data_IF_809659663745
#
_entry.id   IF_809659663745
#
_cell.length_a   1.000
_cell.length_b   1.000
_cell.length_c   1.000
_cell.angle_alpha   90.00
_cell.angle_beta   90.00
_cell.angle_gamma   90.00
#
_symmetry.space_group_name_H-M   'P 1'
#
loop_
_entity.id
_entity.type
_entity.pdbx_description
1 polymer ?
#
# COMPACT_ATOMS: atom_id res chain seq x y z
N UNK A 1 3.77 33.89 -26.34
CA UNK A 1 3.42 33.61 -24.41
C UNK A 1 4.24 32.43 -24.33
N UNK A 2 5.47 32.96 -23.75
CA UNK A 2 6.28 31.81 -22.83
C UNK A 2 5.88 31.25 -21.73
N UNK A 3 5.62 29.61 -21.40
CA UNK A 3 5.20 29.08 -20.54
C UNK A 3 6.24 28.84 -19.66
N UNK A 4 6.13 29.44 -18.72
CA UNK A 4 7.25 29.29 -17.12
C UNK A 4 7.23 28.01 -17.28
N UNK A 5 8.44 27.28 -16.89
CA UNK A 5 9.02 26.32 -16.60
C UNK A 5 8.12 26.46 -14.90
N UNK A 6 7.65 25.26 -15.24
CA UNK A 6 6.86 25.06 -13.79
C UNK A 6 7.59 24.03 -13.69
N UNK A 7 8.70 24.65 -12.74
CA UNK A 7 9.77 23.72 -11.83
C UNK A 7 8.66 22.65 -10.97
N UNK A 8 8.74 21.27 -11.03
CA UNK A 8 7.55 20.24 -10.66
C UNK A 8 7.93 20.54 -9.08
N UNK A 9 6.73 20.93 -8.35
CA UNK A 9 6.76 20.83 -6.92
C UNK A 9 7.66 19.33 -6.50
N UNK A 10 8.39 19.44 -4.93
CA UNK A 10 9.26 18.62 -4.53
C UNK A 10 8.10 17.62 -4.45
N UNK A 11 8.70 16.28 -4.91
CA UNK A 11 7.49 15.29 -4.57
C UNK A 11 7.68 15.34 -3.05
N UNK A 12 6.34 15.51 -2.40
CA UNK A 12 6.28 14.34 -1.30
C UNK A 12 6.95 13.08 -0.88
N UNK A 13 7.40 12.61 0.02
CA UNK A 13 8.12 11.72 0.43
C UNK A 13 6.88 10.73 1.28
N UNK A 14 7.06 8.96 1.11
CA UNK A 14 6.66 8.70 2.68
C UNK A 14 7.00 8.97 3.48
N UNK A 15 7.95 8.97 3.93
CA UNK A 15 9.20 9.59 4.90
C UNK A 15 8.37 10.92 5.44
N UNK A 16 8.11 11.89 4.37
CA UNK A 16 7.67 13.26 5.29
C UNK A 16 6.80 13.24 5.74
N UNK A 17 5.62 12.46 5.18
CA UNK A 17 4.53 12.08 5.49
C UNK A 17 4.22 11.34 6.76
N UNK A 18 5.11 10.23 6.95
CA UNK A 18 5.21 9.60 8.14
C UNK A 18 5.60 10.41 9.41
N UNK A 19 6.73 10.98 9.26
CA UNK A 19 7.06 11.96 10.13
C UNK A 19 6.22 12.83 10.23
N UNK A 20 5.50 13.88 9.24
CA UNK A 20 4.32 14.60 9.58
C UNK A 20 3.17 13.59 10.74
N UNK A 21 2.88 12.71 10.41
CA UNK A 21 1.54 11.95 10.93
C UNK A 21 2.74 11.55 12.52
N UNK A 22 3.34 11.39 12.72
CA UNK A 22 4.54 11.06 13.83
C UNK A 22 3.91 12.09 14.79
N UNK A 23 4.39 13.21 14.50
CA UNK A 23 4.58 14.28 14.60
C UNK A 23 3.22 14.89 15.63
N UNK A 24 2.16 14.98 14.67
CA UNK A 24 0.25 14.82 15.20
C UNK A 24 0.08 13.69 16.29
N UNK A 25 0.46 12.50 15.84
CA UNK A 25 0.27 11.32 16.77
C UNK A 25 1.12 11.53 18.25
N UNK A 26 1.92 12.05 18.58
CA UNK A 26 2.58 12.84 19.56
C UNK A 26 2.22 13.99 20.11
N UNK A 27 1.62 15.35 19.16
CA UNK A 27 1.32 16.18 19.90
C UNK A 27 -0.08 15.62 20.42
N UNK A 28 -0.91 15.40 19.81
CA UNK A 28 -2.34 14.67 20.25
C UNK A 28 -2.05 14.09 21.53
N UNK A 29 -1.24 12.67 21.40
CA UNK A 29 -1.37 11.90 22.98
C UNK A 29 -0.74 12.66 24.27
N UNK A 30 -0.17 13.96 23.80
CA UNK A 30 0.50 14.97 25.06
C UNK A 30 -0.96 15.76 25.38
N UNK A 31 -1.86 16.31 24.40
CA UNK A 31 -2.67 17.32 25.10
C UNK A 31 -3.84 16.38 25.39
N UNK A 32 -4.31 15.54 25.03
CA UNK A 32 -5.61 14.71 25.53
C UNK A 32 -5.16 13.06 26.03
N UNK A 33 -4.60 12.39 26.95
CA UNK A 33 -3.79 11.60 27.48
C UNK A 33 -4.86 10.19 27.73
N UNK A 34 -6.10 10.64 27.56
CA UNK A 34 -7.44 9.86 27.83
C UNK A 34 -8.75 9.73 26.88
N UNK A 35 -7.87 10.78 25.44
CA UNK A 35 -9.02 9.83 24.94
C UNK A 35 -8.89 8.62 24.27
N UNK A 36 -9.66 8.08 24.72
CA UNK A 36 -10.24 6.80 23.95
C UNK A 36 -10.00 6.33 22.71
N UNK A 37 -10.10 7.10 21.90
CA UNK A 37 -10.46 6.78 20.25
C UNK A 37 -8.72 6.71 20.31
N UNK A 38 -7.35 7.30 20.58
CA UNK A 38 -6.36 6.90 20.35
C UNK A 38 -5.84 5.59 20.58
N UNK A 39 -6.47 4.75 21.52
CA UNK A 39 -6.32 3.55 21.32
C UNK A 39 -7.01 2.58 20.24
N UNK A 40 -8.39 2.91 19.92
CA UNK A 40 -8.87 2.44 18.71
C UNK A 40 -8.22 2.55 16.93
N UNK A 41 -7.19 3.96 17.28
CA UNK A 41 -6.13 4.09 15.97
C UNK A 41 -4.83 2.98 15.48
N UNK A 42 -4.79 2.68 16.72
CA UNK A 42 -3.57 2.25 16.99
C UNK A 42 -2.36 2.85 17.24
N UNK A 43 -2.39 4.24 17.93
CA UNK A 43 -1.20 5.32 17.92
C UNK A 43 -0.31 5.11 19.15
N UNK A 44 -0.40 4.16 19.36
CA UNK A 44 0.74 3.63 20.51
C UNK A 44 2.30 3.09 19.75
N UNK A 45 2.29 3.06 18.09
CA UNK A 45 3.09 2.60 17.63
C UNK A 45 3.29 3.95 16.53
N UNK A 46 4.33 3.65 16.09
CA UNK A 46 5.19 4.69 14.72
C UNK A 46 4.36 4.51 13.85
N UNK A 47 4.06 5.30 12.54
CA UNK A 47 3.46 5.21 11.67
C UNK A 47 4.43 4.66 10.80
N UNK A 48 4.34 3.79 10.27
CA UNK A 48 5.20 3.01 9.08
C UNK A 48 4.99 2.53 7.65
N UNK A 49 3.62 2.94 7.40
CA UNK A 49 2.98 2.71 5.94
C UNK A 49 2.24 3.90 5.47
N UNK A 50 1.51 4.08 4.53
CA UNK A 50 0.47 4.56 4.10
C UNK A 50 -0.63 4.17 4.43
N UNK A 51 -0.93 3.27 5.46
CA UNK A 51 -2.60 3.19 5.82
C UNK A 51 -2.39 4.18 7.66
N UNK A 52 -1.40 3.75 7.88
CA UNK A 52 -1.18 4.85 8.91
C UNK A 52 -1.13 6.08 8.82
N UNK A 53 -0.65 6.91 7.76
CA UNK A 53 -0.81 8.19 7.12
C UNK A 53 -2.37 8.44 6.83
N UNK A 54 -3.41 6.97 6.52
CA UNK A 54 -4.61 7.80 6.12
C UNK A 54 -5.31 7.28 7.04
N UNK A 55 -4.99 6.80 8.22
CA UNK A 55 -5.74 6.74 9.63
C UNK A 55 -5.59 7.66 10.44
N UNK A 56 -4.26 8.35 9.94
CA UNK A 56 -3.87 9.60 10.77
C UNK A 56 -5.12 11.02 10.20
N UNK A 57 -5.35 11.31 9.06
CA UNK A 57 -5.55 12.08 7.67
C UNK A 57 -7.34 12.10 8.58
N UNK A 58 -7.94 10.28 8.67
CA UNK A 58 -8.75 10.13 9.08
C UNK A 58 -9.53 10.34 10.52
N UNK A 59 -8.55 10.20 11.34
CA UNK A 59 -8.75 10.62 12.90
C UNK A 59 -8.99 12.11 13.40
N UNK A 60 -7.53 12.41 12.61
CA UNK A 60 -7.99 14.44 12.24
C UNK A 60 -9.33 14.74 11.74
N UNK A 61 -9.52 14.22 10.90
CA UNK A 61 -11.10 14.50 10.32
C UNK A 61 -12.06 14.43 11.03
N UNK A 62 -12.53 13.44 11.73
CA UNK A 62 -13.11 12.69 12.89
C UNK A 62 -13.49 13.69 14.02
N UNK A 63 -11.91 13.95 14.34
CA UNK A 63 -11.92 14.64 15.56
C UNK A 63 -11.27 15.75 16.02
N UNK A 64 -12.15 16.91 15.11
CA UNK A 64 -11.46 18.24 15.17
C UNK A 64 -11.50 18.74 16.68
N UNK A 65 -12.19 18.15 17.91
CA UNK A 65 -12.44 18.81 19.05
C UNK A 65 -11.21 18.72 20.07
N UNK A 66 -10.07 19.66 19.70
CA UNK A 66 -9.08 20.00 20.59
C UNK A 66 -9.08 21.01 20.70
N UNK A 67 -8.05 21.80 22.04
CA UNK A 67 -7.81 23.45 21.86
C UNK A 67 -7.68 24.16 20.53
N UNK A 68 -7.94 25.11 20.53
CA UNK A 68 -7.09 25.97 19.64
C UNK A 68 -5.93 25.73 19.35
N UNK A 69 -4.47 26.07 20.14
CA UNK A 69 -3.43 26.05 20.01
C UNK A 69 -2.78 24.92 19.02
N UNK A 70 -3.31 23.99 19.76
CA UNK A 70 -2.92 22.54 19.07
C UNK A 70 -3.25 22.25 18.00
N UNK A 71 -5.08 22.93 17.04
CA UNK A 71 -4.97 22.99 15.77
C UNK A 71 -3.90 23.76 15.03
N UNK A 72 -3.67 25.00 15.44
CA UNK A 72 -3.23 25.62 14.84
C UNK A 72 -1.22 25.54 14.43
N UNK A 73 -0.82 24.23 15.50
CA UNK A 73 0.11 23.54 15.41
C UNK A 73 0.45 22.73 14.41
N UNK A 74 -1.15 22.01 14.16
CA UNK A 74 -1.20 21.15 13.39
C UNK A 74 -1.48 21.28 12.13
N UNK A 75 -2.02 22.61 12.00
CA UNK A 75 -2.18 22.70 10.55
C UNK A 75 -1.12 22.79 9.13
N UNK A 76 -0.03 22.81 9.38
CA UNK A 76 1.49 22.55 8.04
C UNK A 76 1.61 21.02 8.14
N UNK A 77 1.49 20.17 9.29
CA UNK A 77 1.58 19.03 9.20
C UNK A 77 0.29 18.08 8.00
N UNK A 78 -0.65 18.47 9.30
CA UNK A 78 -2.46 18.15 7.97
C UNK A 78 -2.19 18.38 6.56
N UNK A 79 -1.59 19.79 6.40
CA UNK A 79 -1.81 20.18 4.84
C UNK A 79 -0.45 19.27 3.62
N UNK A 80 0.64 18.49 5.29
CA UNK A 80 1.40 18.07 3.88
C UNK A 80 0.97 16.36 3.64
N UNK A 81 0.33 15.89 4.97
CA UNK A 81 -0.76 14.78 4.99
C UNK A 81 -1.16 15.00 3.30
N UNK A 82 -1.95 15.39 3.84
CA UNK A 82 -3.60 15.91 2.87
C UNK A 82 -2.42 15.95 0.87
N UNK A 83 -1.82 16.91 0.88
CA UNK A 83 -0.97 16.96 -0.19
C UNK A 83 -0.24 16.02 -0.51
N UNK A 84 0.03 14.85 0.17
CA UNK A 84 0.62 14.01 0.02
C UNK A 84 -0.16 12.65 -0.44
N UNK A 85 -1.38 11.88 0.33
CA UNK A 85 -2.51 11.53 -0.02
C UNK A 85 -2.95 11.85 -2.26
N UNK A 86 -2.90 13.04 -2.03
CA UNK A 86 -3.53 13.93 -3.13
C UNK A 86 -2.65 13.33 -4.29
N UNK A 87 -1.01 13.80 -3.78
CA UNK A 87 -0.15 12.86 -4.96
C UNK A 87 -0.17 11.38 -5.27
N UNK A 88 -0.13 10.65 -4.53
CA UNK A 88 -0.29 9.41 -3.86
C UNK A 88 -1.37 8.82 -5.05
N UNK A 89 -2.75 9.16 -4.76
CA UNK A 89 -3.72 8.81 -5.32
C UNK A 89 -3.29 9.35 -6.88
N UNK A 90 -3.23 10.94 -7.32
CA UNK A 90 -3.34 10.34 -8.57
C UNK A 90 -1.88 9.42 -9.33
N UNK A 91 -0.68 9.09 -9.07
CA UNK A 91 -0.15 8.40 -9.21
C UNK A 91 -0.34 7.10 -8.99
N UNK A 92 -1.47 6.32 -8.54
CA UNK A 92 -1.87 5.35 -8.56
C UNK A 92 -2.87 5.31 -9.21
N UNK A 93 -3.73 6.35 -9.60
CA UNK A 93 -4.16 6.79 -10.99
C UNK A 93 -3.86 6.72 -12.09
N UNK A 94 -2.51 7.10 -12.30
CA UNK A 94 -1.94 7.21 -13.19
C UNK A 94 -1.53 5.93 -13.73
N UNK A 95 -1.18 5.17 -12.82
CA UNK A 95 -0.55 3.97 -12.83
C UNK A 95 -1.36 2.71 -13.45
N UNK A 96 -2.46 2.65 -12.69
CA UNK A 96 -3.27 1.50 -12.59
C UNK A 96 -4.50 2.08 -14.91
N UNK A 97 -4.21 3.46 -15.11
CA UNK A 97 -4.44 3.91 -16.35
C UNK A 97 -3.21 3.46 -17.43
N UNK A 98 -2.25 3.75 -17.31
CA UNK A 98 -1.05 3.14 -17.85
C UNK A 98 -1.02 1.21 -18.11
N UNK A 99 -1.40 0.68 -17.14
CA UNK A 99 -1.93 -1.02 -17.19
C UNK A 99 -2.79 -1.26 -17.78
N UNK A 100 -3.87 -0.89 -17.98
CA UNK A 100 -4.91 -0.79 -18.84
C UNK A 100 -4.56 -0.62 -19.67
N UNK A 101 -3.90 0.38 -20.50
CA UNK A 101 -3.20 0.96 -21.48
C UNK A 101 -2.55 0.05 -21.89
N UNK A 102 -1.82 -0.76 -21.66
CA UNK A 102 -0.42 -1.47 -21.83
C UNK A 102 -1.14 -2.64 -22.42
N UNK A 103 -1.61 -3.54 -21.44
CA UNK A 103 -2.38 -4.74 -21.02
C UNK A 103 -3.54 -4.77 -22.56
N UNK A 104 -4.57 -3.55 -22.57
CA UNK A 104 -5.15 -3.51 -24.08
C UNK A 104 -4.34 -3.64 -25.37
N UNK A 105 -3.03 -2.85 -25.44
CA UNK A 105 -2.25 -2.87 -26.81
C UNK A 105 -1.71 -4.36 -26.50
N UNK A 106 -1.06 -5.05 -25.53
CA UNK A 106 -0.27 -6.23 -25.62
C UNK A 106 -1.27 -7.93 -26.39
N UNK A 107 -2.85 -7.52 -25.90
CA UNK A 107 -4.17 -8.02 -26.08
C UNK A 107 -4.47 -7.82 -27.76
N UNK A 108 -4.22 -6.51 -27.78
CA UNK A 108 -4.15 -5.92 -29.67
C UNK A 108 -5.72 -6.00 -29.50
N UNK A 109 -6.43 -5.36 -28.22
CA UNK A 109 -7.95 -4.86 -28.14
C UNK A 109 -7.61 -3.75 -28.97
N UNK A 110 -9.06 -3.25 -30.06
CA UNK A 110 -9.16 -1.58 -30.58
C UNK A 110 -9.00 -1.03 -29.34
N UNK A 111 -8.09 0.16 -29.98
CA UNK A 111 -8.46 1.44 -28.79
C UNK A 111 -9.75 2.00 -29.18
N UNK A 112 -10.41 1.66 -29.45
CA UNK A 112 -12.02 2.70 -29.60
C UNK A 112 -12.81 1.60 -28.64
N UNK A 113 -11.99 0.57 -28.58
CA UNK A 113 -12.98 -0.28 -27.24
C UNK A 113 -12.94 0.05 -25.71
N UNK A 114 -11.27 0.94 -25.65
CA UNK A 114 -11.20 1.17 -23.72
C UNK A 114 -10.71 3.00 -23.91
N UNK A 115 -10.67 3.62 -25.49
CA UNK A 115 -10.14 4.85 -25.07
C UNK A 115 -11.25 5.66 -24.65
N UNK A 116 -12.67 5.75 -25.48
CA UNK A 116 -13.48 6.60 -24.85
C UNK A 116 -13.78 6.27 -23.19
N UNK A 117 -13.76 5.56 -22.88
CA UNK A 117 -13.94 5.05 -21.15
C UNK A 117 -13.04 6.20 -20.26
N UNK A 118 -11.95 6.18 -21.16
CA UNK A 118 -10.90 6.86 -20.42
C UNK A 118 -10.44 8.46 -20.97
N UNK A 119 -11.87 8.68 -21.60
CA UNK A 119 -11.70 10.06 -22.31
C UNK A 119 -10.23 10.86 -22.97
N UNK A 120 -10.21 9.59 -23.93
CA UNK A 120 -9.33 9.55 -25.15
C UNK A 120 -9.90 9.08 -25.96
N UNK A 121 -10.74 9.67 -27.08
CA UNK A 121 -11.68 9.63 -28.37
C UNK A 121 -10.64 8.90 -29.66
N UNK A 122 -9.47 9.09 -29.68
CA UNK A 122 -8.93 8.50 -30.62
C UNK A 122 -7.93 7.72 -30.36
N UNK A 123 -7.96 6.90 -31.51
CA UNK A 123 -6.61 5.60 -31.32
C UNK A 123 -5.24 6.55 -31.44
N UNK A 124 -5.04 7.84 -32.13
CA UNK A 124 -3.59 8.42 -31.48
C UNK A 124 -3.27 9.22 -29.94
N UNK A 125 -4.73 9.47 -29.74
CA UNK A 125 -4.78 9.94 -27.93
C UNK A 125 -4.87 9.02 -27.76
N UNK A 126 -5.11 8.17 -27.51
CA UNK A 126 -4.50 6.70 -26.60
C UNK A 126 -2.98 6.36 -26.65
N UNK A 127 -2.40 6.24 -28.06
CA UNK A 127 -1.11 6.04 -27.97
C UNK A 127 -0.08 7.04 -28.27
N UNK A 128 -0.33 8.50 -28.05
CA UNK A 128 0.17 9.42 -27.25
C UNK A 128 0.09 9.07 -25.75
N UNK A 129 -1.45 9.23 -25.22
CA UNK A 129 -0.82 9.06 -23.85
C UNK A 129 -0.46 8.56 -22.99
N UNK A 130 -0.91 6.93 -23.66
CA UNK A 130 0.28 5.74 -22.83
C UNK A 130 1.62 5.90 -22.97
N UNK A 131 2.18 6.72 -24.36
CA UNK A 131 3.59 7.31 -24.36
C UNK A 131 3.84 8.13 -23.36
N UNK A 132 3.74 9.27 -23.26
CA UNK A 132 3.67 10.06 -22.35
C UNK A 132 3.55 9.75 -20.81
N UNK A 133 2.70 8.19 -20.42
CA UNK A 133 2.63 8.21 -19.34
C UNK A 133 4.28 7.01 -18.82
N UNK A 134 4.50 6.26 -19.79
CA UNK A 134 5.62 5.56 -19.80
C UNK A 134 6.80 6.59 -20.12
N UNK A 135 6.95 7.50 -20.73
CA UNK A 135 7.88 8.93 -20.29
C UNK A 135 7.94 9.10 -18.85
N UNK A 136 6.87 9.74 -18.33
CA UNK A 136 6.40 10.39 -17.28
C UNK A 136 7.22 9.39 -15.48
N UNK A 137 6.71 8.08 -15.72
CA UNK A 137 7.03 7.21 -15.03
C UNK A 137 8.54 7.08 -15.23
N UNK A 138 9.04 6.48 -15.86
CA UNK A 138 10.71 6.74 -16.52
C UNK A 138 11.22 8.02 -15.86
N UNK A 139 10.87 8.81 -16.01
CA UNK A 139 11.79 9.99 -15.12
C UNK A 139 11.49 10.42 -13.92
N UNK A 140 10.01 9.72 -13.05
CA UNK A 140 10.12 9.58 -11.80
C UNK A 140 10.78 8.40 -11.45
N UNK A 141 11.25 6.95 -12.02
CA UNK A 141 11.98 6.39 -11.94
C UNK A 141 13.65 6.31 -11.85
N UNK A 142 13.64 7.56 -12.75
CA UNK A 142 15.30 8.32 -12.66
C UNK A 142 15.28 9.53 -11.32
N UNK A 143 14.31 9.58 -11.16
CA UNK A 143 14.44 10.49 -9.91
C UNK A 143 14.33 10.28 -8.67
N UNK A 144 13.78 8.87 -8.45
CA UNK A 144 13.83 8.12 -7.15
C UNK A 144 14.93 7.39 -7.36
N UNK A 145 15.10 6.61 -8.32
CA UNK A 145 16.04 5.41 -8.43
C UNK A 145 15.32 4.33 -7.87
N UNK A 146 14.43 4.35 -7.38
CA UNK A 146 13.66 3.22 -6.39
C UNK A 146 12.71 2.24 -6.71
N UNK A 147 12.03 2.62 -8.27
CA UNK A 147 11.16 1.87 -8.48
C UNK A 147 12.03 0.55 -9.30
N UNK A 148 12.81 0.76 -9.84
CA UNK A 148 13.49 0.03 -10.48
C UNK A 148 14.19 -1.44 -10.00
N UNK A 149 15.07 -0.80 -8.72
CA UNK A 149 15.83 -1.86 -7.95
C UNK A 149 14.60 -2.32 -7.17
N UNK A 150 13.82 -1.89 -6.85
CA UNK A 150 12.42 -2.33 -5.94
C UNK A 150 11.92 -3.30 -6.98
N UNK A 151 11.28 -2.94 -8.58
CA UNK A 151 10.77 -3.91 -8.68
C UNK A 151 12.13 -5.28 -9.24
N UNK A 152 12.90 -5.08 -9.52
CA UNK A 152 14.33 -6.40 -9.58
C UNK A 152 14.39 -7.12 -8.08
N UNK A 153 14.11 -6.18 -7.19
CA UNK A 153 14.23 -7.20 -5.89
C UNK A 153 12.77 -7.86 -5.41
N UNK A 154 11.84 -7.51 -5.95
CA UNK A 154 10.52 -7.73 -5.50
C UNK A 154 10.57 -9.09 -6.84
N UNK A 155 11.14 -9.12 -8.01
CA UNK A 155 11.52 -10.12 -9.15
C UNK A 155 12.18 -11.34 -8.30
N UNK A 156 13.24 -10.90 -7.94
CA UNK A 156 13.80 -11.54 -7.34
C UNK A 156 13.26 -12.61 -6.05
N UNK A 157 13.07 -11.64 -5.01
CA UNK A 157 11.82 -12.43 -3.89
C UNK A 157 11.09 -13.14 -4.43
N UNK A 158 10.32 -12.78 -5.59
CA UNK A 158 9.68 -13.73 -6.26
C UNK A 158 10.09 -15.01 -6.39
N UNK A 159 11.10 -14.86 -7.23
CA UNK A 159 11.96 -16.10 -7.50
C UNK A 159 12.32 -17.05 -6.53
N UNK A 160 13.17 -16.41 -5.32
CA UNK A 160 13.27 -17.17 -4.38
C UNK A 160 12.26 -17.67 -3.33
N UNK A 161 10.80 -16.81 -3.50
CA UNK A 161 10.16 -17.30 -2.39
C UNK A 161 9.09 -18.13 -3.06
N UNK A 162 9.02 -18.32 -4.58
CA UNK A 162 7.22 -18.69 -5.16
C UNK A 162 7.45 -20.29 -4.87
N UNK A 163 8.10 -20.85 -4.16
CA UNK A 163 7.43 -22.36 -3.67
C UNK A 163 6.60 -21.66 -2.36
N UNK A 164 7.42 -21.38 -1.36
CA UNK A 164 6.69 -21.58 -0.26
C UNK A 164 5.33 -20.33 0.32
N UNK A 165 5.60 -19.29 -1.15
CA UNK A 165 4.56 -18.29 -1.12
C UNK A 165 2.98 -19.03 -1.50
N UNK A 166 3.79 -20.24 -2.24
CA UNK A 166 2.44 -21.28 -3.28
C UNK A 166 1.63 -21.87 -1.99
N UNK A 167 2.66 -22.62 -0.94
CA UNK A 167 2.52 -23.78 -0.33
C UNK A 167 1.47 -23.08 0.88
N UNK A 168 1.86 -21.72 1.21
CA UNK A 168 0.75 -21.05 1.86
C UNK A 168 -0.41 -20.64 1.59
N UNK A 169 -0.33 -19.85 0.01
CA UNK A 169 -1.65 -19.31 -0.77
C UNK A 169 -2.73 -20.73 -1.10
N UNK A 170 -2.23 -22.16 -0.96
CA UNK A 170 -2.85 -22.95 -1.30
C UNK A 170 -3.50 -23.74 0.43
N UNK A 171 -2.70 -23.60 1.82
CA UNK A 171 -3.27 -23.43 2.65
C UNK A 171 -4.16 -22.57 2.96
N UNK A 172 -3.96 -21.31 3.09
CA UNK A 172 -4.96 -20.59 3.29
C UNK A 172 -6.19 -20.82 2.64
N UNK A 173 -6.08 -21.08 1.23
CA UNK A 173 -7.17 -21.53 0.31
C UNK A 173 -8.15 -22.59 1.24
N UNK A 174 -7.46 -24.17 0.94
CA UNK A 174 -7.99 -24.82 1.70
C UNK A 174 -8.61 -24.47 3.49
N UNK A 175 -7.98 -23.29 3.82
CA UNK A 175 -8.63 -23.53 4.99
C UNK A 175 -9.37 -22.31 4.98
N UNK A 176 -9.95 -21.30 4.19
CA UNK A 176 -10.78 -20.05 3.95
C UNK A 176 -11.71 -20.07 4.89
N UNK A 177 -12.56 -21.19 4.90
CA UNK A 177 -14.47 -21.06 5.70
C UNK A 177 -13.75 -21.25 7.07
N UNK A 178 -13.14 -21.84 7.41
CA UNK A 178 -12.60 -21.89 8.76
C UNK A 178 -11.58 -20.80 9.54
N UNK A 179 -10.89 -20.23 8.44
CA UNK A 179 -10.04 -18.81 8.87
C UNK A 179 -11.76 -17.56 8.73
N UNK A 180 -12.24 -17.64 7.84
CA UNK A 180 -13.69 -17.07 7.87
C UNK A 180 -14.78 -17.30 9.42
N UNK A 181 -14.31 -18.40 9.46
CA UNK A 181 -15.15 -18.30 10.86
C UNK A 181 -14.44 -17.98 12.40
N UNK A 182 -13.49 -18.27 12.28
CA UNK A 182 -12.86 -17.94 13.18
C UNK A 182 -12.34 -16.85 13.54
N UNK A 183 -12.15 -15.40 12.29
CA UNK A 183 -11.65 -14.00 12.20
C UNK A 183 -12.92 -13.28 12.86
N UNK A 184 -12.87 -12.34 13.58
CA UNK A 184 -13.51 -11.98 14.41
C UNK A 184 -14.34 -10.60 12.95
N UNK A 185 -15.37 -9.63 12.80
CA UNK A 185 -15.37 -9.09 12.21
C UNK A 185 -14.94 -7.45 12.53
N UNK A 186 -15.03 -6.70 11.37
CA UNK A 186 -14.90 -6.97 10.21
C UNK A 186 -14.17 -7.67 9.17
N UNK A 187 -15.16 -8.26 8.36
CA UNK A 187 -14.39 -9.26 7.73
C UNK A 187 -14.26 -9.31 6.41
N UNK A 188 -14.46 -7.78 5.72
CA UNK A 188 -14.97 -8.16 4.19
C UNK A 188 -13.48 -7.97 3.56
N UNK A 189 -12.48 -7.19 3.80
CA UNK A 189 -11.11 -7.08 3.42
C UNK A 189 -10.49 -8.36 3.18
N UNK A 190 -10.25 -9.29 4.51
CA UNK A 190 -9.72 -10.32 4.68
C UNK A 190 -10.43 -11.34 3.48
N UNK A 191 -11.92 -11.21 3.79
CA UNK A 191 -12.36 -12.00 2.95
C UNK A 191 -11.96 -11.80 1.10
N UNK A 192 -11.99 -10.52 0.74
CA UNK A 192 -11.17 -10.23 -0.35
C UNK A 192 -9.68 -10.67 -0.71
N UNK A 193 -9.65 -10.27 0.20
CA UNK A 193 -7.82 -11.38 0.33
C UNK A 193 -7.49 -12.62 0.10
N UNK A 194 -8.63 -13.19 0.72
CA UNK A 194 -8.44 -14.62 0.53
C UNK A 194 -8.91 -15.11 -0.77
N UNK A 195 -9.93 -14.51 -1.00
CA UNK A 195 -10.57 -14.57 -2.35
C UNK A 195 -9.30 -14.15 -3.69
N UNK A 196 -8.39 -13.21 -3.37
CA UNK A 196 -7.61 -12.85 -4.42
C UNK A 196 -6.45 -13.77 -4.23
N UNK A 197 -5.90 -14.33 -3.15
CA UNK A 197 -5.37 -15.74 -3.16
C UNK A 197 -5.49 -17.12 -3.99
N UNK A 198 -6.66 -17.44 -3.89
CA UNK A 198 -7.40 -18.32 -4.51
C UNK A 198 -7.60 -17.80 -6.39
N UNK A 199 -7.58 -16.93 -6.55
CA UNK A 199 -7.88 -16.03 -7.62
C UNK A 199 -6.44 -16.23 -8.01
N UNK A 200 -5.36 -15.69 -7.64
CA UNK A 200 -3.68 -15.35 -8.15
C UNK A 200 -2.60 -17.16 -7.84
N UNK A 201 -3.37 -17.72 -7.33
CA UNK A 201 -2.80 -19.01 -6.75
C UNK A 201 -1.91 -19.32 -8.53
N UNK A 202 -1.28 -20.12 -8.59
CA UNK A 202 -0.25 -19.83 -10.18
C UNK A 202 1.00 -20.80 -10.01
N UNK A 203 1.82 -21.51 -10.63
CA UNK A 203 3.40 -21.57 -10.66
C UNK A 203 4.51 -20.62 -10.35
N UNK A 204 3.96 -19.49 -11.51
CA UNK A 204 4.89 -18.25 -11.34
C UNK A 204 3.97 -17.69 -10.63
N UNK A 205 4.11 -17.11 -9.16
CA UNK A 205 3.57 -15.85 -8.26
C UNK A 205 3.86 -14.69 -8.46
N UNK A 206 2.51 -14.05 -8.74
CA UNK A 206 2.78 -12.63 -8.63
C UNK A 206 2.74 -12.34 -7.38
N UNK A 207 3.13 -10.15 -7.86
CA UNK A 207 3.37 -9.30 -6.82
C UNK A 207 1.70 -9.42 -5.63
N UNK A 208 0.80 -9.59 -6.25
CA UNK A 208 -0.34 -10.04 -6.13
C UNK A 208 -1.11 -11.15 -5.53
N UNK A 209 -0.29 -11.53 -5.69
CA UNK A 209 -0.49 -13.21 -4.81
C UNK A 209 0.04 -12.54 -3.35
N UNK A 210 1.66 -12.71 -3.61
CA UNK A 210 2.80 -11.67 -2.10
C UNK A 210 1.74 -10.86 -1.47
N UNK A 211 1.55 -9.75 -1.70
CA UNK A 211 0.82 -8.64 -1.38
C UNK A 211 -0.78 -9.10 -0.53
N UNK A 212 -1.42 -9.80 -1.29
CA UNK A 212 -2.73 -10.57 -0.67
C UNK A 212 -2.58 -11.87 0.39
N UNK A 213 -1.73 -12.51 0.40
CA UNK A 213 -1.08 -13.56 1.35
C UNK A 213 -0.66 -12.78 2.70
N UNK A 214 0.31 -11.74 2.50
CA UNK A 214 0.80 -10.54 3.46
C UNK A 214 -0.21 -9.89 4.24
N UNK A 215 -1.07 -9.28 3.42
CA UNK A 215 -2.41 -8.66 4.14
C UNK A 215 -2.96 -9.90 5.04
N UNK A 216 -3.29 -11.39 4.63
CA UNK A 216 -3.93 -12.05 5.32
C UNK A 216 -3.12 -12.38 6.72
N UNK A 217 -2.00 -12.83 6.52
CA UNK A 217 -1.00 -12.69 7.38
C UNK A 217 -0.82 -11.57 8.61
N UNK A 218 -1.01 -10.54 8.34
CA UNK A 218 -0.66 -9.16 8.83
C UNK A 218 -2.10 -9.15 10.02
N UNK A 219 -3.19 -9.86 9.34
CA UNK A 219 -4.79 -10.24 9.93
C UNK A 219 -4.89 -10.93 10.94
N UNK A 220 -4.45 -12.11 10.14
CA UNK A 220 -4.41 -13.49 11.30
C UNK A 220 -3.40 -14.10 12.06
N UNK A 221 -2.28 -12.71 11.96
CA UNK A 221 -1.06 -13.55 12.36
C UNK A 221 -1.11 -13.27 14.09
N UNK A 222 0.03 -14.03 15.09
CA UNK A 222 -0.13 -13.39 16.08
C UNK A 222 0.06 -12.25 16.97
N UNK A 223 0.19 -10.86 15.93
CA UNK A 223 0.34 -9.14 16.09
C UNK A 223 -0.65 -8.40 15.15
N UNK A 224 -1.83 -9.41 14.82
CA UNK A 224 -2.81 -9.01 13.82
C UNK A 224 -3.63 -8.87 14.66
N UNK A 225 -4.70 -7.69 13.97
CA UNK A 225 -5.81 -7.29 14.62
C UNK A 225 -7.09 -8.51 15.01
N UNK A 226 -7.03 -9.75 13.98
CA UNK A 226 -8.01 -10.95 14.04
C UNK A 226 -7.36 -12.03 14.78
N UNK A 227 -6.32 -11.53 15.27
CA UNK A 227 -5.40 -13.05 16.17
C UNK A 227 -6.72 -14.38 15.93
N UNK A 228 -6.43 -15.36 15.33
CA UNK A 228 -6.48 -15.99 15.11
C UNK A 228 -5.77 -17.28 15.83
N UNK A 229 -6.82 -18.22 17.09
CA UNK A 229 -5.65 -19.50 17.77
C UNK A 229 -6.34 -20.64 16.83
N UNK A 230 -5.85 -21.29 16.07
CA UNK A 230 -6.36 -22.32 15.56
C UNK A 230 -5.77 -23.46 16.59
N UNK A 231 -7.11 -24.49 16.55
CA UNK A 231 -6.84 -25.67 17.31
C UNK A 231 -6.53 -26.98 16.31
N UNK A 232 -6.47 -26.22 14.91
CA UNK A 232 -5.60 -27.04 13.99
C UNK A 232 -3.91 -26.73 13.74
N UNK A 233 -2.99 -27.97 14.66
CA UNK A 233 -1.41 -27.48 13.94
C UNK A 233 -1.38 -26.66 12.81
N UNK A 234 -2.00 -27.77 11.49
CA UNK A 234 -1.53 -27.31 10.06
C UNK A 234 -1.61 -25.79 10.01
N UNK A 235 -2.85 -25.30 10.45
CA UNK A 235 -3.41 -23.94 10.16
C UNK A 235 -2.56 -22.96 11.22
N UNK A 236 -2.15 -23.16 12.08
CA UNK A 236 -1.06 -22.84 12.79
C UNK A 236 0.37 -22.37 12.29
N UNK A 237 0.81 -23.77 11.21
CA UNK A 237 1.91 -23.46 10.40
C UNK A 237 2.03 -23.06 9.83
N UNK A 238 1.00 -22.87 8.78
CA UNK A 238 0.75 -21.85 7.60
C UNK A 238 0.32 -20.68 8.16
N UNK A 239 0.18 -20.12 9.02
CA UNK A 239 0.11 -18.37 9.67
C UNK A 239 1.36 -18.23 9.69
N UNK A 240 2.12 -18.98 10.76
CA UNK A 240 3.39 -18.56 10.73
C UNK A 240 4.33 -18.46 9.98
N UNK A 241 4.19 -19.36 8.95
CA UNK A 241 5.22 -19.12 7.30
C UNK A 241 4.64 -18.21 6.81
N UNK A 242 3.04 -17.50 6.77
CA UNK A 242 2.64 -16.55 6.02
C UNK A 242 3.05 -15.12 6.37
N UNK A 243 3.60 -15.03 8.03
CA UNK A 243 3.98 -14.05 8.51
C UNK A 243 5.49 -13.83 8.74
N UNK A 244 6.34 -15.08 8.41
CA UNK A 244 7.60 -14.86 7.75
C UNK A 244 7.90 -14.62 6.58
N UNK A 245 7.04 -14.59 5.71
CA UNK A 245 6.95 -14.47 4.11
C UNK A 245 6.21 -12.78 4.17
N UNK A 246 5.49 -12.39 4.85
CA UNK A 246 4.76 -11.03 4.98
C UNK A 246 5.94 -9.94 5.32
N UNK A 247 6.36 -10.31 6.50
CA UNK A 247 7.45 -9.65 6.97
C UNK A 247 8.77 -9.69 5.75
N UNK A 248 9.19 -10.71 4.99
CA UNK A 248 10.21 -10.46 4.15
C UNK A 248 9.86 -9.73 3.37
N UNK A 249 8.24 -9.51 2.92
CA UNK A 249 7.70 -8.93 1.56
C UNK A 249 7.88 -7.57 1.90
N UNK A 250 7.29 -7.30 3.23
CA UNK A 250 7.19 -6.15 4.28
C UNK A 250 8.81 -5.43 3.92
N UNK A 251 9.83 -6.13 4.29
CA UNK A 251 11.20 -5.50 5.04
C UNK A 251 11.35 -5.05 3.32
N UNK A 252 10.95 -5.58 2.07
CA UNK A 252 11.31 -5.39 0.88
C UNK A 252 10.26 -4.12 0.55
N UNK A 253 9.37 -3.65 1.07
CA UNK A 253 8.81 -2.36 0.65
C UNK A 253 9.33 -1.84 1.81
N UNK A 254 9.83 -2.17 2.86
CA UNK A 254 10.26 -1.27 3.66
C UNK A 254 11.86 -0.37 3.80
N UNK A 255 12.31 -1.15 2.43
CA UNK A 255 13.73 -0.86 2.06
C UNK A 255 13.48 0.51 1.14
N UNK A 256 12.42 0.53 0.90
CA UNK A 256 11.64 1.54 -0.57
C UNK A 256 12.09 2.66 0.35
N UNK A 257 11.85 2.78 2.12
CA UNK A 257 12.07 3.81 2.76
C UNK A 257 13.57 4.10 2.62
N UNK A 258 14.16 5.01 2.36
CA UNK A 258 15.74 5.07 2.27
C UNK A 258 16.42 4.89 3.88
N UNK A 259 17.02 3.61 3.85
CA UNK A 259 17.81 3.55 5.24
C UNK A 259 18.35 4.45 5.43
N UNK A 260 17.83 5.54 6.92
CA UNK A 260 18.35 6.71 7.67
C UNK A 260 19.17 6.32 8.53
N UNK A 261 19.58 4.82 8.97
CA UNK A 261 20.35 3.97 9.61
C UNK A 261 21.58 3.13 8.80
N UNK A 262 22.84 4.61 9.22
CA UNK A 262 24.28 3.95 9.73
C UNK A 262 24.94 5.01 9.45
N UNK A 263 26.19 5.54 9.58
CA UNK A 263 26.82 5.53 10.83
C UNK A 263 27.70 6.51 10.80
N UNK A 264 28.77 6.59 11.42
CA UNK A 264 28.38 7.23 13.33
C UNK A 264 28.56 8.68 13.40
#
# INVERSE_FOLDING_TARGET
MARRPTTPAPALTLDDALDAAARIRQRRATATPSDPDLVFFAWDRLPVDDDDVNATVDYITRHRRVPLPLLQDEVPDWALLVAYQQQRDTLHAARRRLAVLTTAHELKVPSTAYGTSLGLPTPPAVTRHRQRLHARFAMLDAVTGIDSATEQHLQQWLAEHAGPLRAVAEGLTDHRDLILRLAPPPREKLTEALDLIGLHLSPNPKPVLASAVSYAAQRLGPRGRNTITPGDPVLADILNQATELAAAYDLLHGLITPDTRGTP
#
